data_IF_940658449564
#
_entry.id   IF_940658449564
#
_cell.length_a   1.000
_cell.length_b   1.000
_cell.length_c   1.000
_cell.angle_alpha   90.00
_cell.angle_beta   90.00
_cell.angle_gamma   90.00
#
_symmetry.space_group_name_H-M   'P 1'
#
loop_
_entity.id
_entity.type
_entity.pdbx_description
1 polymer ?
#
# COMPACT_ATOMS: atom_id res chain seq x y z
N UNK A 1 -7.20 3.04 -24.07
CA UNK A 1 -7.91 2.30 -23.29
C UNK A 1 -7.93 1.25 -22.57
N UNK A 2 -7.11 0.74 -21.53
CA UNK A 2 -6.88 -0.56 -20.47
C UNK A 2 -8.26 -0.32 -20.09
N UNK A 3 -8.84 -1.92 -19.67
CA UNK A 3 -9.68 -2.66 -19.52
C UNK A 3 -10.01 -2.11 -18.47
N UNK A 4 -11.43 -1.96 -17.85
CA UNK A 4 -11.42 -1.50 -16.18
C UNK A 4 -11.17 0.28 -15.97
N UNK A 5 -10.44 0.53 -16.57
CA UNK A 5 -9.86 1.87 -16.52
C UNK A 5 -11.36 3.01 -17.90
N UNK A 6 -11.75 3.59 -17.18
CA UNK A 6 -12.66 4.36 -17.56
C UNK A 6 -12.17 6.10 -17.54
N UNK A 7 -12.61 7.17 -18.66
CA UNK A 7 -12.08 8.33 -18.46
C UNK A 7 -13.05 9.07 -17.57
N UNK A 8 -14.49 8.69 -17.40
CA UNK A 8 -15.01 9.03 -15.87
C UNK A 8 -16.19 7.78 -15.80
N UNK A 9 -15.71 7.71 -14.29
CA UNK A 9 -15.99 6.64 -13.62
C UNK A 9 -17.27 7.18 -12.28
N UNK A 10 -18.69 6.38 -11.61
CA UNK A 10 -18.45 6.54 -10.46
C UNK A 10 -18.23 6.03 -9.12
N UNK A 11 -18.24 6.65 -7.96
CA UNK A 11 -17.50 6.35 -6.86
C UNK A 11 -18.20 6.49 -5.88
N UNK A 12 -18.47 5.89 -4.75
CA UNK A 12 -19.06 5.62 -3.16
C UNK A 12 -18.13 5.66 -2.30
N UNK A 13 -17.92 6.44 -1.31
CA UNK A 13 -17.07 6.82 -0.62
C UNK A 13 -17.79 7.42 0.44
N UNK A 14 -17.21 6.98 1.82
CA UNK A 14 -17.78 7.16 3.29
C UNK A 14 -15.90 8.19 4.18
N UNK A 15 -16.40 8.92 4.96
CA UNK A 15 -15.37 9.76 5.46
C UNK A 15 -16.06 9.42 7.28
N UNK A 16 -15.03 8.96 7.92
CA UNK A 16 -15.05 8.95 9.03
C UNK A 16 -14.22 10.15 9.78
N UNK A 17 -14.89 11.20 10.49
CA UNK A 17 -14.17 12.97 10.72
C UNK A 17 -13.99 13.22 12.19
N UNK A 18 -12.72 13.44 12.97
CA UNK A 18 -12.86 13.43 14.53
C UNK A 18 -12.65 12.71 15.61
N UNK A 19 -12.02 11.36 14.84
CA UNK A 19 -11.51 10.20 15.74
C UNK A 19 -10.50 9.45 15.63
N UNK A 20 -9.60 9.37 16.40
CA UNK A 20 -8.45 8.53 16.63
C UNK A 20 -8.65 7.13 16.61
N UNK A 21 -9.58 7.00 17.12
CA UNK A 21 -10.14 5.66 18.31
C UNK A 21 -10.14 4.18 16.65
N UNK A 22 -9.08 3.53 16.83
CA UNK A 22 -8.91 2.37 15.85
C UNK A 22 -10.69 1.30 15.27
N UNK A 23 -11.97 1.36 16.73
CA UNK A 23 -13.08 1.35 16.21
C UNK A 23 -13.36 1.63 14.28
N UNK A 24 -13.02 3.09 14.49
CA UNK A 24 -13.80 3.97 13.18
C UNK A 24 -12.99 3.35 12.07
N UNK A 25 -11.98 2.96 12.27
CA UNK A 25 -11.50 1.71 10.88
C UNK A 25 -11.72 1.02 10.81
N UNK A 26 -12.35 0.33 11.21
CA UNK A 26 -13.22 -1.33 11.21
C UNK A 26 -14.28 -1.53 11.33
N UNK A 27 -14.80 -0.04 11.78
CA UNK A 27 -16.69 0.22 11.07
C UNK A 27 -16.27 0.41 9.72
N UNK A 28 -15.66 1.25 9.27
CA UNK A 28 -15.33 1.60 7.59
C UNK A 28 -15.05 0.36 7.03
N UNK A 29 -14.09 -0.37 7.58
CA UNK A 29 -14.17 -1.66 6.79
C UNK A 29 -15.27 -2.90 6.90
N UNK A 30 -15.75 -2.86 7.67
CA UNK A 30 -17.07 -3.79 8.01
C UNK A 30 -18.01 -3.01 7.42
N UNK A 31 -18.42 -1.84 6.92
CA UNK A 31 -19.41 -1.24 6.14
C UNK A 31 -18.75 -1.81 4.95
N UNK A 32 -17.70 -1.60 4.52
CA UNK A 32 -17.36 -1.84 3.01
C UNK A 32 -17.77 -3.35 3.06
N UNK A 33 -17.67 -4.12 3.52
CA UNK A 33 -17.17 -5.96 3.68
C UNK A 33 -18.76 -6.34 3.58
N UNK A 34 -19.93 -5.58 4.38
CA UNK A 34 -20.90 -5.90 4.42
C UNK A 34 -21.88 -5.32 2.84
N UNK A 35 -21.30 -4.30 2.69
CA UNK A 35 -21.79 -3.87 1.23
C UNK A 35 -21.69 -4.48 0.19
N UNK A 36 -20.82 -5.64 -0.51
CA UNK A 36 -20.45 -6.29 -1.23
C UNK A 36 -20.75 -7.72 -0.59
N UNK A 37 -21.33 -8.10 0.37
CA UNK A 37 -22.06 -8.84 1.11
C UNK A 37 -23.49 -9.07 0.05
N UNK A 38 -23.94 -7.66 0.70
CA UNK A 38 -25.36 -7.31 0.63
C UNK A 38 -25.52 -7.25 -1.41
N UNK A 39 -24.25 -7.15 -1.88
CA UNK A 39 -24.49 -7.29 -3.55
C UNK A 39 -24.53 -8.81 -3.93
N UNK A 40 -24.16 -9.80 -2.82
CA UNK A 40 -24.22 -10.96 -3.61
C UNK A 40 -22.92 -11.23 -3.86
N UNK A 41 -21.83 -10.63 -3.48
CA UNK A 41 -20.48 -11.17 -3.94
C UNK A 41 -19.48 -12.17 -2.99
N UNK A 42 -19.20 -12.89 -3.33
CA UNK A 42 -18.44 -14.27 -2.36
C UNK A 42 -16.94 -14.06 -2.69
N UNK A 43 -16.34 -13.95 -3.59
CA UNK A 43 -15.15 -14.06 -4.06
C UNK A 43 -14.27 -12.74 -4.13
N UNK A 44 -14.15 -12.63 -2.01
CA UNK A 44 -13.18 -10.90 -2.18
C UNK A 44 -12.76 -11.46 -0.98
N UNK A 45 -11.27 -11.04 -1.09
CA UNK A 45 -10.74 -10.25 -0.19
C UNK A 45 -10.09 -9.19 0.07
N UNK A 46 -9.88 -9.56 1.50
CA UNK A 46 -9.50 -8.46 2.46
C UNK A 46 -8.51 -8.26 2.08
N UNK A 47 -7.10 -7.10 2.13
CA UNK A 47 -6.05 -7.19 2.19
C UNK A 47 -6.10 -5.81 2.83
N UNK A 48 -5.28 -5.93 4.18
CA UNK A 48 -5.00 -4.98 5.73
C UNK A 48 -3.47 -4.63 5.63
N UNK A 49 -3.44 -3.27 5.62
CA UNK A 49 -1.81 -2.82 5.77
C UNK A 49 -1.84 -1.50 6.88
N UNK A 50 -0.93 -1.65 7.61
CA UNK A 50 -0.91 -0.42 8.51
C UNK A 50 0.76 0.92 7.55
N UNK A 51 0.45 1.95 7.70
CA UNK A 51 1.71 2.98 7.53
C UNK A 51 2.21 3.53 8.60
N UNK A 52 1.76 3.10 10.19
CA UNK A 52 2.48 3.32 11.47
C UNK A 52 2.26 4.80 11.48
N UNK A 53 2.26 5.46 12.57
CA UNK A 53 2.39 6.68 13.04
C UNK A 53 3.84 7.76 12.00
N UNK A 54 3.82 9.05 11.79
CA UNK A 54 4.88 9.86 11.62
C UNK A 54 6.18 9.31 12.05
N UNK A 55 6.01 8.21 12.82
CA UNK A 55 7.75 7.87 13.57
C UNK A 55 8.41 6.94 12.85
N UNK A 56 6.94 6.13 12.39
CA UNK A 56 7.30 4.64 12.00
C UNK A 56 7.81 5.01 10.46
N UNK A 57 7.37 5.86 9.36
CA UNK A 57 7.00 5.40 8.25
C UNK A 57 8.88 6.42 7.64
N UNK A 58 9.22 6.99 8.09
CA UNK A 58 10.80 8.18 8.05
C UNK A 58 11.97 6.82 8.27
N UNK A 59 11.45 5.90 9.30
CA UNK A 59 12.41 4.76 9.43
C UNK A 59 12.09 3.86 8.40
N UNK A 60 11.28 3.57 7.97
CA UNK A 60 11.04 2.45 6.70
C UNK A 60 11.53 3.10 5.80
N UNK A 61 10.94 4.61 5.38
CA UNK A 61 11.35 4.55 4.32
C UNK A 61 13.38 4.95 3.88
N UNK A 62 13.53 5.40 4.78
CA UNK A 62 15.29 5.24 5.15
C UNK A 62 16.03 4.00 4.61
N UNK A 63 15.19 2.68 5.10
CA UNK A 63 15.62 1.41 4.68
C UNK A 63 15.16 1.01 3.62
N UNK A 64 14.17 1.35 3.05
CA UNK A 64 13.70 0.85 2.04
C UNK A 64 14.81 1.85 1.19
N UNK A 65 14.81 3.03 1.06
CA UNK A 65 15.36 3.76 0.26
C UNK A 65 16.72 3.45 -0.20
N UNK A 66 17.75 2.90 0.97
CA UNK A 66 18.91 2.06 1.23
C UNK A 66 18.80 1.31 0.55
N UNK A 67 17.96 0.06 0.70
CA UNK A 67 18.00 -1.37 0.27
C UNK A 67 17.72 -1.30 -1.45
N UNK A 68 16.78 -0.27 -1.61
CA UNK A 68 16.40 -0.47 -3.43
C UNK A 68 17.98 0.07 -4.02
N UNK A 69 18.75 1.52 -3.49
CA UNK A 69 19.61 1.92 -3.53
C UNK A 69 20.77 1.08 -4.26
N UNK A 70 21.42 0.23 -3.48
CA UNK A 70 21.78 -0.93 -3.14
C UNK A 70 22.23 -1.52 -4.45
N UNK A 71 20.53 -2.04 -4.86
CA UNK A 71 20.22 -3.18 -5.96
C UNK A 71 19.37 -2.11 -6.97
N UNK A 72 20.04 -1.13 -7.29
CA UNK A 72 19.48 -0.34 -8.46
C UNK A 72 19.69 -0.75 -9.51
N UNK A 73 21.16 -1.28 -9.88
CA UNK A 73 21.47 -1.98 -11.04
C UNK A 73 20.67 -2.83 -11.54
N UNK A 74 20.06 -4.00 -10.52
CA UNK A 74 19.14 -5.14 -11.11
C UNK A 74 17.98 -4.58 -11.25
N UNK A 75 16.84 -2.96 -10.57
CA UNK A 75 16.01 -2.68 -10.96
C UNK A 75 16.01 -2.12 -12.52
N UNK A 76 14.57 -2.40 -13.10
CA UNK A 76 14.29 -1.91 -14.30
C UNK A 76 14.69 -0.25 -14.10
N UNK A 77 14.35 0.38 -15.70
CA UNK A 77 15.00 1.77 -15.59
C UNK A 77 13.82 2.10 -15.25
N UNK A 78 12.32 2.10 -15.38
CA UNK A 78 11.44 2.54 -14.74
C UNK A 78 11.60 3.31 -13.47
N UNK A 79 11.77 1.59 -12.80
CA UNK A 79 11.74 1.46 -11.44
C UNK A 79 13.34 1.97 -10.52
N UNK A 80 14.18 2.33 -11.60
CA UNK A 80 15.34 3.34 -10.95
C UNK A 80 15.11 5.18 -11.12
N UNK A 81 14.17 5.22 -11.78
CA UNK A 81 13.36 6.85 -12.21
C UNK A 81 12.48 6.83 -11.17
N UNK A 82 11.65 5.91 -10.80
CA UNK A 82 10.35 5.38 -9.49
C UNK A 82 11.27 5.53 -8.20
N UNK A 83 12.75 5.38 -7.98
CA UNK A 83 12.90 5.44 -6.78
C UNK A 83 13.75 7.14 -6.32
N UNK A 84 13.88 7.55 -7.50
CA UNK A 84 14.43 8.73 -7.33
C UNK A 84 13.19 9.57 -6.69
N UNK A 85 12.17 9.50 -6.99
CA UNK A 85 11.19 9.72 -6.75
C UNK A 85 10.45 10.23 -5.68
N UNK A 86 10.06 8.83 -5.36
CA UNK A 86 9.11 8.18 -4.56
C UNK A 86 9.73 6.93 -4.53
N UNK A 87 10.27 6.03 -3.79
CA UNK A 87 10.57 4.63 -3.18
C UNK A 87 9.24 3.86 -3.49
N UNK A 88 8.47 4.28 -2.50
CA UNK A 88 7.38 3.46 -2.17
C UNK A 88 6.84 2.64 -3.39
N UNK A 89 7.02 3.56 -4.59
CA UNK A 89 6.21 3.55 -5.78
C UNK A 89 6.85 2.19 -6.59
N UNK A 90 8.13 2.12 -6.28
CA UNK A 90 9.01 1.06 -6.65
C UNK A 90 7.94 -0.46 -5.97
N UNK A 91 7.62 -0.50 -5.16
CA UNK A 91 6.55 -1.87 -4.83
C UNK A 91 5.78 -2.26 -5.57
N UNK A 92 5.16 -1.23 -6.35
CA UNK A 92 4.08 -1.26 -6.66
C UNK A 92 4.58 -1.80 -8.68
N UNK A 93 5.72 -2.08 -8.78
CA UNK A 93 6.19 -2.77 -9.92
C UNK A 93 5.53 -3.93 -10.36
N UNK A 94 4.94 -4.55 -11.80
CA UNK A 94 4.54 -5.23 -11.91
C UNK A 94 5.86 -6.28 -12.94
N UNK A 95 6.71 -5.52 -12.87
CA UNK A 95 8.11 -5.96 -14.25
C UNK A 95 8.56 -7.44 -13.31
N UNK A 96 8.48 -8.00 -13.80
CA UNK A 96 9.54 -9.58 -13.59
C UNK A 96 10.90 -9.39 -12.94
N UNK A 97 11.15 -8.66 -13.73
CA UNK A 97 12.98 -8.02 -13.77
C UNK A 97 12.89 -7.59 -11.93
N UNK A 98 11.85 -6.53 -11.68
CA UNK A 98 11.88 -6.08 -10.16
C UNK A 98 11.32 -7.22 -9.29
N UNK A 99 10.57 -8.20 -9.20
CA UNK A 99 9.84 -8.82 -8.68
C UNK A 99 10.86 -9.55 -7.55
N UNK A 100 12.03 -9.83 -7.81
CA UNK A 100 12.39 -10.69 -7.26
C UNK A 100 13.30 -9.81 -5.61
N UNK A 101 13.53 -8.24 -5.84
CA UNK A 101 14.21 -7.33 -5.30
C UNK A 101 12.92 -6.93 -4.62
N UNK A 102 11.95 -6.76 -4.65
CA UNK A 102 10.58 -6.06 -4.39
C UNK A 102 10.60 -7.25 -3.23
N UNK A 103 10.43 -8.64 -3.20
CA UNK A 103 9.77 -9.90 -2.60
C UNK A 103 10.91 -9.79 -1.46
N UNK A 104 12.34 -9.46 -1.85
CA UNK A 104 12.92 -8.70 -0.58
C UNK A 104 13.40 -7.80 0.02
N UNK A 105 12.51 -6.95 -0.38
CA UNK A 105 12.41 -5.31 0.24
C UNK A 105 12.21 -5.73 2.15
N UNK A 106 12.63 -4.34 2.75
CA UNK A 106 11.79 -4.42 3.83
C UNK A 106 10.50 -4.16 4.37
N UNK A 107 9.76 -4.81 4.93
CA UNK A 107 8.34 -4.80 5.33
C UNK A 107 8.08 -3.32 6.45
N UNK A 108 6.75 -3.01 6.28
CA UNK A 108 6.48 -1.55 7.04
C UNK A 108 6.55 -2.37 8.54
N UNK A 109 5.77 -3.72 8.34
CA UNK A 109 5.37 -4.36 9.87
C UNK A 109 6.67 -4.13 10.72
N UNK A 110 7.85 -4.18 10.33
CA UNK A 110 9.27 -4.34 10.84
C UNK A 110 9.80 -2.77 11.15
N UNK A 111 8.69 -2.40 11.49
CA UNK A 111 9.47 -0.65 11.90
C UNK A 111 7.87 0.19 12.85
N UNK A 112 7.03 -0.78 12.89
CA UNK A 112 5.47 -0.41 13.66
C UNK A 112 5.81 -0.71 15.06
N UNK A 113 6.13 0.89 15.58
CA UNK A 113 6.17 1.23 17.25
C UNK A 113 4.60 -0.05 18.04
N UNK A 114 4.68 -0.56 19.31
CA UNK A 114 3.60 -1.40 19.94
C UNK A 114 2.30 -0.55 19.73
N UNK A 115 2.57 0.70 20.03
CA UNK A 115 1.60 1.30 19.61
C UNK A 115 0.45 1.17 18.58
N UNK A 116 1.26 0.93 17.13
CA UNK A 116 0.57 1.08 15.91
C UNK A 116 0.67 -0.18 15.50
N UNK A 117 1.18 -1.14 16.18
CA UNK A 117 1.01 -2.57 15.45
C UNK A 117 -0.31 -2.89 15.18
#
# INVERSE_FOLDING_TARGET
PQAGRYRQFAQVGIETLGTDDPQADVDAIALGWHFYESLGLRKITLLLNSLGDPTCRPAYMDALRTYLSDNAASLSPQSQVTLERNPLRVLDSKRDEDAAIISAAPLMVDFLTDETR
#
